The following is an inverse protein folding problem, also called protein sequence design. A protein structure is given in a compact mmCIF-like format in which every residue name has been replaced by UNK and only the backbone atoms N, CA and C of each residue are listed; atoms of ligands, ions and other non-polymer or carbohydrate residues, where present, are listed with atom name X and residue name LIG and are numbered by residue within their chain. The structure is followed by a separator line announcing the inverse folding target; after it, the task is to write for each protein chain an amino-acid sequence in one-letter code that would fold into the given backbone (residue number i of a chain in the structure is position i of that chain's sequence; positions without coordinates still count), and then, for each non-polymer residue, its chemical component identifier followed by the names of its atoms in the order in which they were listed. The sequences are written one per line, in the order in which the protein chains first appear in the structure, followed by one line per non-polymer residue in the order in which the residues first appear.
data_IF_608868243394
#
_entry.id   IF_608868243394
#
_cell.length_a   1.000
_cell.length_b   1.000
_cell.length_c   1.000
_cell.angle_alpha   90.00
_cell.angle_beta   90.00
_cell.angle_gamma   90.00
#
_symmetry.space_group_name_H-M   'P 1'
#
loop_
_entity.id
_entity.type
_entity.pdbx_description
1 polymer ?
2 water ?
#
# COMPACT_ATOMS: atom_id res chain seq x y z
N UNK A 1 -9.93 18.97 12.13
CA UNK A 1 -8.63 18.62 11.61
C UNK A 1 -8.22 19.38 10.34
N UNK A 2 -7.66 18.66 9.37
CA UNK A 2 -7.18 19.31 8.14
C UNK A 2 -8.28 20.03 7.37
N UNK A 3 -7.88 21.14 6.72
CA UNK A 3 -8.81 21.97 5.96
C UNK A 3 -8.01 22.73 4.92
N UNK A 4 -8.58 22.89 3.73
CA UNK A 4 -7.93 23.67 2.69
C UNK A 4 -8.92 24.06 1.62
N UNK A 5 -8.49 24.96 0.73
CA UNK A 5 -9.34 25.33 -0.39
C UNK A 5 -9.60 24.15 -1.32
N UNK A 6 -8.90 23.03 -1.13
CA UNK A 6 -9.15 21.81 -1.87
C UNK A 6 -9.49 20.64 -0.95
N UNK A 7 -9.99 20.93 0.26
CA UNK A 7 -10.31 19.91 1.24
C UNK A 7 -11.29 20.52 2.24
N UNK A 8 -12.56 20.62 1.85
CA UNK A 8 -13.60 21.19 2.70
C UNK A 8 -14.95 20.55 2.42
N UNK A 17 -6.25 6.12 -22.28
CA UNK A 17 -7.12 4.96 -22.44
C UNK A 17 -7.33 4.18 -21.15
N UNK A 18 -8.12 3.12 -21.18
CA UNK A 18 -8.37 2.41 -19.95
C UNK A 18 -9.47 1.37 -20.09
N UNK A 19 -9.79 0.80 -18.95
CA UNK A 19 -10.68 -0.35 -18.83
C UNK A 19 -12.15 0.04 -18.97
N UNK A 20 -12.95 -0.90 -19.47
CA UNK A 20 -14.40 -0.67 -19.44
C UNK A 20 -14.94 -0.67 -18.01
N UNK A 21 -14.14 -1.06 -17.03
CA UNK A 21 -14.50 -1.03 -15.62
C UNK A 21 -14.05 0.25 -14.93
N UNK A 22 -13.53 1.21 -15.68
CA UNK A 22 -13.05 2.48 -15.13
C UNK A 22 -14.15 3.16 -14.31
N UNK A 23 -13.80 3.63 -13.11
CA UNK A 23 -14.80 4.20 -12.22
C UNK A 23 -14.15 5.09 -11.16
N UNK A 24 -14.82 6.19 -10.85
CA UNK A 24 -14.39 7.07 -9.77
C UNK A 24 -14.49 6.39 -8.42
N UNK A 25 -15.25 5.31 -8.32
CA UNK A 25 -15.40 4.62 -7.05
C UNK A 25 -14.54 3.36 -6.93
N UNK A 26 -13.68 3.09 -7.91
CA UNK A 26 -12.69 2.03 -7.75
C UNK A 26 -11.69 2.39 -6.64
N UNK A 27 -11.09 1.37 -6.04
CA UNK A 27 -10.22 1.55 -4.88
C UNK A 27 -8.80 1.18 -5.24
N UNK A 28 -7.86 2.05 -4.90
CA UNK A 28 -6.43 1.79 -5.05
C UNK A 28 -5.88 1.26 -3.73
N UNK A 29 -5.35 0.04 -3.78
CA UNK A 29 -4.71 -0.61 -2.65
C UNK A 29 -3.20 -0.56 -2.85
N UNK A 30 -2.46 -0.25 -1.79
CA UNK A 30 -1.02 -0.11 -1.95
C UNK A 30 -0.35 -0.60 -0.70
N UNK A 31 0.80 -1.25 -0.87
CA UNK A 31 1.69 -1.52 0.23
C UNK A 31 3.11 -1.16 -0.19
N UNK A 32 3.87 -0.69 0.78
CA UNK A 32 5.29 -0.38 0.62
C UNK A 32 6.08 -1.20 1.63
N UNK A 33 7.30 -1.57 1.26
CA UNK A 33 8.29 -2.02 2.22
C UNK A 33 9.42 -0.99 2.25
N UNK A 34 9.99 -0.77 3.43
CA UNK A 34 10.93 0.32 3.66
C UNK A 34 12.11 -0.17 4.48
N UNK A 35 13.18 0.63 4.50
CA UNK A 35 14.34 0.26 5.30
C UNK A 35 14.18 0.65 6.77
N UNK A 36 13.06 1.26 7.13
CA UNK A 36 12.86 1.69 8.50
C UNK A 36 11.61 2.55 8.57
N UNK A 37 11.40 3.17 9.72
CA UNK A 37 10.13 3.85 9.97
C UNK A 37 10.19 5.36 9.80
N UNK A 38 11.37 5.93 9.53
CA UNK A 38 11.52 7.38 9.48
C UNK A 38 11.70 7.85 8.05
N UNK A 39 10.73 8.53 7.43
CA UNK A 39 10.88 8.92 6.03
C UNK A 39 12.07 9.82 5.77
N UNK A 40 12.52 10.57 6.77
CA UNK A 40 13.64 11.48 6.53
C UNK A 40 14.96 10.76 6.40
N UNK A 41 15.08 9.56 6.95
CA UNK A 41 16.34 8.83 6.81
C UNK A 41 16.21 7.50 6.12
N UNK A 42 15.01 6.94 6.02
CA UNK A 42 14.81 5.63 5.43
C UNK A 42 14.19 5.76 4.05
N UNK A 43 14.18 4.64 3.34
CA UNK A 43 13.85 4.62 1.93
C UNK A 43 12.81 3.55 1.63
N UNK A 44 12.10 3.74 0.52
CA UNK A 44 11.20 2.72 0.00
C UNK A 44 12.01 1.69 -0.77
N UNK A 45 11.83 0.40 -0.44
CA UNK A 45 12.48 -0.69 -1.18
C UNK A 45 11.50 -1.57 -1.94
N UNK A 46 10.20 -1.46 -1.71
CA UNK A 46 9.32 -2.27 -2.53
C UNK A 46 7.95 -1.62 -2.55
N UNK A 47 7.23 -1.79 -3.66
CA UNK A 47 5.87 -1.29 -3.73
C UNK A 47 5.01 -2.23 -4.56
N UNK A 48 3.73 -2.30 -4.20
CA UNK A 48 2.79 -3.07 -5.00
C UNK A 48 1.44 -2.37 -4.91
N UNK A 49 0.67 -2.45 -6.01
CA UNK A 49 -0.67 -1.88 -6.05
C UNK A 49 -1.66 -2.88 -6.63
N UNK A 50 -2.92 -2.73 -6.22
CA UNK A 50 -4.04 -3.50 -6.75
C UNK A 50 -5.24 -2.57 -6.82
N UNK A 51 -6.05 -2.71 -7.87
CA UNK A 51 -7.29 -1.95 -7.97
C UNK A 51 -8.46 -2.90 -7.76
N UNK A 52 -9.36 -2.54 -6.86
CA UNK A 52 -10.63 -3.25 -6.73
C UNK A 52 -11.77 -2.33 -7.12
N UNK A 53 -12.95 -2.91 -7.28
CA UNK A 53 -14.12 -2.05 -7.31
C UNK A 53 -14.56 -1.77 -5.87
N UNK A 54 -15.65 -0.99 -5.73
CA UNK A 54 -16.07 -0.58 -4.39
C UNK A 54 -16.57 -1.75 -3.56
N UNK A 55 -16.87 -2.88 -4.20
CA UNK A 55 -17.30 -4.09 -3.53
C UNK A 55 -16.16 -5.06 -3.28
N UNK A 56 -14.91 -4.63 -3.51
CA UNK A 56 -13.68 -5.36 -3.20
C UNK A 56 -13.37 -6.51 -4.15
N UNK A 57 -14.03 -6.56 -5.31
CA UNK A 57 -13.62 -7.45 -6.38
C UNK A 57 -12.36 -6.93 -7.03
N UNK A 58 -11.34 -7.78 -7.15
CA UNK A 58 -10.07 -7.34 -7.74
C UNK A 58 -10.25 -7.21 -9.25
N UNK A 59 -9.94 -6.03 -9.78
CA UNK A 59 -10.03 -5.73 -11.20
C UNK A 59 -8.69 -5.85 -11.91
N UNK A 60 -7.60 -5.59 -11.21
CA UNK A 60 -6.31 -5.41 -11.85
C UNK A 60 -5.24 -5.40 -10.77
N UNK A 61 -4.07 -5.92 -11.12
CA UNK A 61 -2.95 -5.95 -10.20
C UNK A 61 -1.79 -5.20 -10.82
N UNK A 62 -1.24 -4.25 -10.07
CA UNK A 62 -0.24 -3.36 -10.60
C UNK A 62 1.14 -3.98 -10.56
N UNK A 63 2.11 -3.19 -11.00
CA UNK A 63 3.51 -3.67 -10.97
C UNK A 63 3.98 -3.86 -9.54
N UNK A 64 4.69 -4.96 -9.31
CA UNK A 64 5.37 -5.22 -8.04
C UNK A 64 6.82 -4.86 -8.28
N UNK A 65 7.32 -3.86 -7.58
CA UNK A 65 8.59 -3.22 -7.92
C UNK A 65 9.49 -3.27 -6.71
N UNK A 66 10.65 -3.91 -6.86
CA UNK A 66 11.73 -3.72 -5.89
C UNK A 66 12.54 -2.53 -6.36
N UNK A 67 12.74 -1.55 -5.48
CA UNK A 67 13.38 -0.30 -5.84
C UNK A 67 14.84 -0.36 -5.41
N UNK A 68 15.74 -0.10 -6.35
CA UNK A 68 17.15 -0.21 -6.05
C UNK A 68 17.56 0.78 -4.96
N UNK A 69 18.42 0.32 -4.07
CA UNK A 69 19.02 1.18 -3.06
C UNK A 69 20.45 0.71 -2.88
N UNK A 70 21.38 1.64 -2.62
CA UNK A 70 22.77 1.26 -2.37
C UNK A 70 22.93 0.69 -0.97
N UNK A 71 24.07 0.03 -0.75
CA UNK A 71 24.34 -0.56 0.56
C UNK A 71 24.28 0.48 1.68
N UNK A 72 24.71 1.72 1.42
CA UNK A 72 24.65 2.77 2.43
C UNK A 72 23.22 2.95 2.97
N UNK A 73 22.22 2.68 2.14
CA UNK A 73 20.84 2.79 2.57
C UNK A 73 20.37 1.49 3.23
N UNK A 74 20.78 0.35 2.68
CA UNK A 74 20.43 -0.92 3.30
C UNK A 74 21.06 -1.06 4.67
N UNK A 75 22.20 -0.39 4.89
CA UNK A 75 22.88 -0.41 6.17
C UNK A 75 22.16 0.37 7.24
N UNK A 76 21.04 1.02 6.91
CA UNK A 76 20.25 1.69 7.91
C UNK A 76 19.15 0.80 8.47
N UNK A 77 18.90 -0.37 7.88
CA UNK A 77 17.90 -1.28 8.41
C UNK A 77 18.29 -1.80 9.79
N UNK A 78 17.36 -1.71 10.74
CA UNK A 78 17.63 -2.27 12.05
C UNK A 78 17.60 -3.80 11.96
N UNK A 79 17.86 -4.47 13.08
CA UNK A 79 18.00 -5.91 13.03
C UNK A 79 16.73 -6.59 12.55
N UNK A 80 15.55 -6.14 12.98
CA UNK A 80 14.34 -6.82 12.53
C UNK A 80 14.10 -6.60 11.03
N UNK A 81 14.35 -5.39 10.55
CA UNK A 81 14.24 -5.11 9.12
C UNK A 81 15.24 -5.94 8.31
N UNK A 82 16.49 -5.94 8.76
CA UNK A 82 17.53 -6.68 8.05
C UNK A 82 17.21 -8.15 7.98
N UNK A 83 16.86 -8.75 9.12
CA UNK A 83 16.53 -10.17 9.15
C UNK A 83 15.32 -10.48 8.27
N UNK A 84 14.27 -9.67 8.37
CA UNK A 84 13.04 -9.94 7.62
C UNK A 84 13.24 -9.76 6.13
N UNK A 85 13.76 -8.61 5.72
CA UNK A 85 13.87 -8.34 4.29
C UNK A 85 14.96 -9.16 3.62
N UNK A 86 15.96 -9.64 4.38
CA UNK A 86 16.92 -10.57 3.80
C UNK A 86 16.29 -11.94 3.60
N UNK A 87 15.61 -12.46 4.64
CA UNK A 87 15.09 -13.81 4.55
C UNK A 87 13.97 -13.93 3.51
N UNK A 88 13.23 -12.85 3.26
CA UNK A 88 12.17 -12.90 2.26
C UNK A 88 12.70 -12.85 0.83
N UNK A 89 13.98 -12.57 0.64
CA UNK A 89 14.52 -12.36 -0.68
C UNK A 89 14.45 -10.94 -1.17
N UNK A 90 13.86 -10.04 -0.40
CA UNK A 90 13.67 -8.68 -0.90
C UNK A 90 14.99 -7.95 -1.05
N UNK A 91 15.92 -8.14 -0.10
CA UNK A 91 17.21 -7.46 -0.17
C UNK A 91 17.93 -7.82 -1.45
N UNK A 92 17.95 -9.11 -1.80
CA UNK A 92 18.62 -9.52 -3.02
C UNK A 92 17.96 -8.90 -4.24
N UNK A 93 16.62 -8.79 -4.23
CA UNK A 93 15.95 -8.16 -5.37
C UNK A 93 16.23 -6.67 -5.42
N UNK A 94 16.32 -6.02 -4.26
CA UNK A 94 16.68 -4.60 -4.20
C UNK A 94 18.08 -4.37 -4.78
N UNK A 95 19.05 -5.19 -4.39
CA UNK A 95 20.41 -5.01 -4.90
C UNK A 95 20.48 -5.24 -6.40
N UNK A 96 19.68 -6.17 -6.93
CA UNK A 96 19.71 -6.51 -8.34
C UNK A 96 18.91 -5.53 -9.18
N UNK A 97 18.00 -4.79 -8.55
CA UNK A 97 17.06 -3.95 -9.28
C UNK A 97 17.77 -2.79 -9.95
N UNK A 98 17.29 -2.43 -11.14
CA UNK A 98 17.73 -1.24 -11.84
C UNK A 98 16.65 -0.16 -11.86
N UNK A 99 15.63 -0.29 -11.02
CA UNK A 99 14.49 0.63 -11.01
C UNK A 99 14.66 1.65 -9.88
N UNK A 100 14.66 2.93 -10.25
CA UNK A 100 14.69 4.04 -9.30
C UNK A 100 13.28 4.36 -8.82
N UNK A 101 13.21 5.16 -7.75
CA UNK A 101 11.92 5.64 -7.24
C UNK A 101 11.13 6.32 -8.34
N UNK A 102 11.80 7.19 -9.11
CA UNK A 102 11.14 7.93 -10.17
C UNK A 102 10.58 7.00 -11.23
N UNK A 103 11.31 5.95 -11.58
CA UNK A 103 10.78 4.99 -12.54
C UNK A 103 9.63 4.20 -11.94
N UNK A 104 9.74 3.86 -10.66
CA UNK A 104 8.66 3.15 -9.97
C UNK A 104 7.39 4.00 -9.96
N UNK A 105 7.52 5.30 -9.71
CA UNK A 105 6.36 6.20 -9.77
C UNK A 105 5.75 6.16 -11.17
N UNK A 106 6.59 6.37 -12.19
CA UNK A 106 6.08 6.41 -13.56
C UNK A 106 5.31 5.14 -13.90
N UNK A 107 5.86 3.98 -13.53
CA UNK A 107 5.22 2.71 -13.85
C UNK A 107 3.90 2.57 -13.12
N UNK A 108 3.88 2.94 -11.83
CA UNK A 108 2.68 2.78 -11.04
C UNK A 108 1.61 3.74 -11.50
N UNK A 109 1.98 5.00 -11.79
CA UNK A 109 0.98 5.94 -12.28
C UNK A 109 0.40 5.48 -13.60
N UNK A 110 1.27 5.05 -14.53
CA UNK A 110 0.78 4.55 -15.81
C UNK A 110 -0.19 3.40 -15.63
N UNK A 111 0.03 2.56 -14.62
CA UNK A 111 -0.89 1.48 -14.36
C UNK A 111 -2.24 1.99 -13.87
N UNK A 112 -2.22 2.88 -12.88
CA UNK A 112 -3.46 3.26 -12.20
C UNK A 112 -4.39 4.06 -13.10
N UNK A 113 -3.82 4.76 -14.08
CA UNK A 113 -4.62 5.67 -14.88
C UNK A 113 -5.64 4.95 -15.75
N UNK A 114 -5.48 3.64 -15.94
CA UNK A 114 -6.46 2.88 -16.71
C UNK A 114 -7.67 2.46 -15.91
N UNK A 115 -7.69 2.73 -14.60
CA UNK A 115 -8.70 2.18 -13.68
C UNK A 115 -9.46 3.21 -12.88
N UNK A 116 -8.86 4.34 -12.55
CA UNK A 116 -9.51 5.33 -11.68
C UNK A 116 -8.83 6.67 -11.92
N UNK A 117 -9.55 7.79 -11.94
CA UNK A 117 -8.89 9.08 -12.19
C UNK A 117 -8.10 9.56 -10.98
N UNK A 118 -7.21 10.51 -11.25
CA UNK A 118 -6.44 11.13 -10.20
C UNK A 118 -7.37 11.74 -9.15
N UNK A 119 -7.01 11.52 -7.88
CA UNK A 119 -7.65 12.22 -6.78
C UNK A 119 -8.98 11.66 -6.31
N UNK A 120 -9.36 10.48 -6.78
CA UNK A 120 -10.69 9.95 -6.49
C UNK A 120 -10.69 8.80 -5.50
N UNK A 121 -9.64 7.98 -5.47
CA UNK A 121 -9.68 6.84 -4.57
C UNK A 121 -8.99 7.18 -3.27
N UNK A 122 -9.58 6.86 -2.13
CA UNK A 122 -8.82 6.86 -0.88
C UNK A 122 -7.61 5.94 -1.00
N UNK A 123 -6.65 6.13 -0.12
CA UNK A 123 -5.54 5.16 -0.07
C UNK A 123 -5.97 3.99 0.81
N UNK A 124 -5.86 2.76 0.30
CA UNK A 124 -6.37 1.59 1.01
C UNK A 124 -5.29 0.59 1.36
N UNK A 125 -5.38 0.01 2.54
CA UNK A 125 -4.48 -1.08 2.91
C UNK A 125 -4.32 -1.17 4.42
N UNK A 126 -3.32 -1.95 4.81
CA UNK A 126 -2.95 -2.07 6.22
C UNK A 126 -1.84 -1.08 6.50
N UNK A 127 -1.83 -0.52 7.71
CA UNK A 127 -0.73 0.39 8.04
C UNK A 127 -0.59 1.49 6.98
N UNK A 128 -1.72 1.96 6.48
CA UNK A 128 -1.69 2.87 5.34
C UNK A 128 -1.25 4.29 5.74
N UNK A 129 -1.37 4.65 7.01
CA UNK A 129 -0.91 5.96 7.44
C UNK A 129 0.60 6.07 7.32
N UNK A 130 1.31 5.02 7.72
CA UNK A 130 2.76 5.02 7.66
C UNK A 130 3.23 4.99 6.20
N UNK A 131 2.57 4.19 5.36
CA UNK A 131 2.91 4.15 3.95
C UNK A 131 2.70 5.51 3.30
N UNK A 132 1.60 6.20 3.63
CA UNK A 132 1.40 7.49 3.00
C UNK A 132 2.50 8.49 3.39
N UNK A 133 3.04 8.40 4.61
CA UNK A 133 4.16 9.26 4.99
C UNK A 133 5.35 9.09 4.05
N UNK A 134 5.67 7.85 3.67
CA UNK A 134 6.77 7.66 2.75
C UNK A 134 6.40 8.10 1.33
N UNK A 135 5.12 8.02 0.95
CA UNK A 135 4.73 8.56 -0.35
C UNK A 135 4.93 10.07 -0.40
N UNK A 136 4.48 10.77 0.65
CA UNK A 136 4.67 12.22 0.72
C UNK A 136 6.13 12.61 0.53
N UNK A 137 7.03 11.87 1.17
CA UNK A 137 8.44 12.25 1.18
C UNK A 137 9.16 11.81 -0.09
N UNK A 138 8.94 10.56 -0.50
CA UNK A 138 9.75 9.97 -1.57
C UNK A 138 9.03 9.86 -2.90
N UNK A 139 7.70 9.92 -2.91
CA UNK A 139 6.96 9.76 -4.15
C UNK A 139 5.78 10.72 -4.23
N UNK A 140 6.01 12.02 -4.07
CA UNK A 140 4.85 12.92 -3.97
C UNK A 140 3.96 12.92 -5.20
N UNK A 141 4.51 12.66 -6.40
CA UNK A 141 3.67 12.58 -7.60
C UNK A 141 2.67 11.44 -7.48
N UNK A 142 3.06 10.34 -6.85
CA UNK A 142 2.13 9.24 -6.65
C UNK A 142 1.20 9.50 -5.47
N UNK A 143 1.70 10.10 -4.39
CA UNK A 143 0.81 10.47 -3.29
C UNK A 143 -0.36 11.32 -3.79
N UNK A 144 -0.06 12.27 -4.68
CA UNK A 144 -1.04 13.19 -5.21
C UNK A 144 -2.13 12.51 -6.02
N UNK A 145 -1.93 11.25 -6.40
CA UNK A 145 -2.95 10.53 -7.17
C UNK A 145 -4.10 10.08 -6.29
N UNK A 146 -3.89 9.99 -4.98
CA UNK A 146 -4.93 9.53 -4.07
C UNK A 146 -5.81 10.69 -3.61
N UNK A 147 -7.08 10.37 -3.35
CA UNK A 147 -7.95 11.24 -2.58
C UNK A 147 -7.38 11.40 -1.17
N UNK A 148 -7.78 12.48 -0.47
CA UNK A 148 -7.18 12.68 0.84
C UNK A 148 -7.60 11.62 1.86
N UNK A 149 -8.69 10.90 1.59
CA UNK A 149 -9.21 9.94 2.56
C UNK A 149 -8.35 8.68 2.64
N UNK A 150 -8.51 7.96 3.74
CA UNK A 150 -7.83 6.69 3.97
C UNK A 150 -8.88 5.61 4.17
N UNK A 151 -8.57 4.40 3.75
CA UNK A 151 -9.31 3.22 4.17
C UNK A 151 -8.28 2.32 4.85
N UNK A 152 -8.18 2.47 6.16
CA UNK A 152 -7.17 1.80 6.99
C UNK A 152 -7.80 0.52 7.51
N UNK A 153 -7.47 -0.61 6.88
CA UNK A 153 -8.02 -1.88 7.34
C UNK A 153 -7.58 -2.16 8.78
N UNK A 154 -6.39 -1.67 9.18
CA UNK A 154 -5.90 -1.89 10.54
C UNK A 154 -6.81 -1.28 11.59
N UNK A 155 -7.51 -0.19 11.26
CA UNK A 155 -8.49 0.39 12.18
C UNK A 155 -9.59 -0.61 12.50
N UNK A 156 -10.12 -1.27 11.48
CA UNK A 156 -11.16 -2.28 11.71
C UNK A 156 -10.63 -3.42 12.54
N UNK A 157 -9.41 -3.87 12.25
CA UNK A 157 -8.85 -4.97 13.03
C UNK A 157 -8.76 -4.61 14.51
N UNK A 158 -8.30 -3.39 14.81
CA UNK A 158 -8.08 -3.03 16.20
C UNK A 158 -9.39 -2.88 16.96
N UNK A 159 -10.44 -2.34 16.30
CA UNK A 159 -11.74 -2.25 16.95
C UNK A 159 -12.36 -3.64 17.14
N UNK A 160 -12.14 -4.54 16.18
CA UNK A 160 -12.66 -5.89 16.33
C UNK A 160 -11.93 -6.62 17.45
N UNK A 161 -10.62 -6.45 17.54
CA UNK A 161 -9.86 -7.01 18.65
C UNK A 161 -10.42 -6.58 20.00
N UNK A 162 -10.80 -5.30 20.11
CA UNK A 162 -11.33 -4.80 21.38
C UNK A 162 -12.77 -5.22 21.63
N UNK A 163 -13.60 -5.25 20.58
CA UNK A 163 -15.04 -5.41 20.78
C UNK A 163 -15.58 -6.79 20.43
N UNK A 164 -14.99 -7.47 19.45
CA UNK A 164 -15.45 -8.78 19.00
C UNK A 164 -14.26 -9.72 18.84
N UNK A 165 -13.48 -9.94 19.90
CA UNK A 165 -12.20 -10.65 19.72
C UNK A 165 -12.37 -12.06 19.23
N UNK A 166 -13.48 -12.72 19.57
CA UNK A 166 -13.69 -14.09 19.11
C UNK A 166 -13.89 -14.15 17.60
N UNK A 167 -14.52 -13.12 17.01
CA UNK A 167 -14.70 -13.05 15.56
C UNK A 167 -13.35 -12.95 14.87
N UNK A 168 -12.43 -12.16 15.44
CA UNK A 168 -11.13 -11.97 14.83
C UNK A 168 -10.36 -13.28 14.71
N UNK A 169 -10.61 -14.23 15.61
CA UNK A 169 -9.93 -15.51 15.54
C UNK A 169 -10.34 -16.33 14.32
N UNK A 170 -11.48 -16.00 13.69
CA UNK A 170 -11.94 -16.76 12.53
C UNK A 170 -11.07 -16.54 11.30
N UNK A 171 -10.37 -15.41 11.22
CA UNK A 171 -9.55 -15.05 10.08
C UNK A 171 -8.08 -15.30 10.41
N UNK A 172 -7.38 -16.01 9.53
CA UNK A 172 -5.97 -16.33 9.74
C UNK A 172 -5.02 -15.35 9.06
N UNK A 176 3.99 -11.62 4.83
CA UNK A 176 5.29 -12.00 4.28
C UNK A 176 6.28 -10.86 4.43
N UNK A 177 5.73 -9.67 4.64
CA UNK A 177 6.42 -8.40 4.42
C UNK A 177 6.97 -8.32 3.00
N UNK A 178 6.29 -9.00 2.08
CA UNK A 178 6.45 -8.76 0.65
C UNK A 178 5.19 -8.03 0.20
N UNK A 179 5.36 -6.98 -0.61
CA UNK A 179 4.30 -6.00 -0.78
C UNK A 179 3.09 -6.61 -1.47
N UNK A 180 3.30 -7.53 -2.43
CA UNK A 180 2.16 -8.12 -3.11
C UNK A 180 1.36 -9.02 -2.16
N UNK A 181 2.05 -9.80 -1.32
CA UNK A 181 1.32 -10.63 -0.37
C UNK A 181 0.56 -9.79 0.64
N UNK A 182 1.20 -8.73 1.13
CA UNK A 182 0.56 -7.91 2.16
C UNK A 182 -0.68 -7.22 1.62
N UNK A 183 -0.61 -6.69 0.39
CA UNK A 183 -1.78 -5.99 -0.13
C UNK A 183 -2.90 -6.98 -0.44
N UNK A 184 -2.57 -8.17 -0.93
CA UNK A 184 -3.63 -9.15 -1.16
C UNK A 184 -4.25 -9.59 0.15
N UNK A 185 -3.44 -9.70 1.19
CA UNK A 185 -3.99 -10.13 2.48
C UNK A 185 -4.91 -9.05 3.03
N UNK A 186 -4.55 -7.78 2.81
CA UNK A 186 -5.37 -6.68 3.33
C UNK A 186 -6.75 -6.68 2.69
N UNK A 187 -6.81 -6.93 1.38
CA UNK A 187 -8.10 -7.03 0.71
C UNK A 187 -8.90 -8.20 1.26
N UNK A 188 -8.23 -9.36 1.42
CA UNK A 188 -8.94 -10.51 1.98
C UNK A 188 -9.44 -10.23 3.39
N UNK A 189 -8.66 -9.47 4.16
CA UNK A 189 -9.06 -9.19 5.53
C UNK A 189 -10.25 -8.23 5.55
N UNK A 190 -10.25 -7.21 4.70
CA UNK A 190 -11.42 -6.34 4.65
C UNK A 190 -12.64 -7.08 4.13
N UNK A 191 -12.45 -7.98 3.16
CA UNK A 191 -13.55 -8.83 2.71
C UNK A 191 -14.11 -9.64 3.87
N UNK A 192 -13.24 -10.14 4.75
CA UNK A 192 -13.72 -10.85 5.93
C UNK A 192 -14.50 -9.92 6.86
N UNK A 193 -13.99 -8.71 7.12
CA UNK A 193 -14.71 -7.83 8.03
C UNK A 193 -16.07 -7.44 7.47
N UNK A 194 -16.15 -7.26 6.15
CA UNK A 194 -17.41 -6.87 5.53
C UNK A 194 -18.48 -7.91 5.81
N UNK A 195 -18.07 -9.18 5.81
CA UNK A 195 -19.01 -10.29 6.05
C UNK A 195 -19.18 -10.56 7.54
N UNK A 196 -18.10 -10.55 8.31
CA UNK A 196 -18.18 -11.04 9.68
C UNK A 196 -18.42 -9.95 10.70
N UNK A 197 -18.02 -8.73 10.41
CA UNK A 197 -18.10 -7.62 11.35
C UNK A 197 -19.21 -6.65 10.95
N UNK A 198 -19.13 -6.11 9.73
CA UNK A 198 -20.19 -5.22 9.24
C UNK A 198 -21.50 -5.99 9.04
N UNK A 199 -21.39 -7.28 8.69
CA UNK A 199 -22.52 -8.13 8.32
C UNK A 199 -23.27 -7.60 7.10
N UNK A 200 -22.53 -7.38 6.01
CA UNK A 200 -23.15 -7.16 4.70
C UNK A 200 -23.20 -8.46 3.91
#
# INVERSE_FOLDING_TARGET
GPLGSHHHHHHGGGSGGGSMSFSDQNLIWIDLEMTGLDPEMHKIIEMATIVTDSELNILAEGPVIAIHQPESELAKMDEWCTTTHTASGLVARVRQSQVSEEEAIDQTLAFLKQWVPEGKSPICGNSIGQDRRFLYKHMPRLEAYFHYRYIDVSTIKELTRRWQPEVLKEFSKTGSHLALDDIRESIAELQFYRKAVFKI
#
